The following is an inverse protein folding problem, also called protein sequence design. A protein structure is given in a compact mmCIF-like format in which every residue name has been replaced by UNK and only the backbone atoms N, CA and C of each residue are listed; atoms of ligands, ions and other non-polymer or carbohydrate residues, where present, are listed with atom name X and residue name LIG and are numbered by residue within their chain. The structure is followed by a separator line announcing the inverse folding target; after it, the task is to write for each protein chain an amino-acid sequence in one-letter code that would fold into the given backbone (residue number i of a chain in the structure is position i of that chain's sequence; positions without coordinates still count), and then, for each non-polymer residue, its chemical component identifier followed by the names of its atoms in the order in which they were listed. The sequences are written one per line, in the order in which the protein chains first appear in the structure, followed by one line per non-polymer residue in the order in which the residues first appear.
data_IF_716879886593
#
_entry.id   IF_716879886593
#
_cell.length_a   1.000
_cell.length_b   1.000
_cell.length_c   1.000
_cell.angle_alpha   90.00
_cell.angle_beta   90.00
_cell.angle_gamma   90.00
#
_symmetry.space_group_name_H-M   'P 1'
#
loop_
_entity.id
_entity.type
_entity.pdbx_description
1 polymer ?
#
# COMPACT_ATOMS: atom_id res chain seq x y z
N UNK A 1 18.80 16.73 13.28
CA UNK A 1 19.25 16.54 11.68
C UNK A 1 17.83 16.66 10.88
N UNK A 2 17.75 17.22 9.59
CA UNK A 2 16.20 17.42 8.69
C UNK A 2 16.40 15.67 8.24
N UNK A 3 15.18 15.10 8.82
CA UNK A 3 14.57 13.85 8.79
C UNK A 3 13.53 13.42 7.47
N UNK A 4 13.95 12.63 6.71
CA UNK A 4 12.72 12.30 5.66
C UNK A 4 12.18 10.89 6.11
N UNK A 5 10.42 11.01 6.70
CA UNK A 5 9.85 9.82 6.68
C UNK A 5 8.93 9.64 5.65
N UNK A 6 9.06 8.65 4.87
CA UNK A 6 7.95 8.18 3.56
C UNK A 6 7.53 6.39 4.13
N UNK A 7 5.97 6.52 4.26
CA UNK A 7 5.67 5.55 4.36
C UNK A 7 4.37 5.26 3.14
N UNK A 8 4.43 4.09 2.51
CA UNK A 8 3.59 3.29 1.92
C UNK A 8 2.68 2.09 2.04
N UNK A 9 1.02 1.78 1.58
CA UNK A 9 0.94 1.09 1.67
C UNK A 9 0.99 0.38 0.49
N UNK A 10 0.72 -1.18 0.20
CA UNK A 10 0.59 -1.62 -1.46
C UNK A 10 0.43 -2.98 -0.62
N UNK A 11 -0.23 -3.98 -1.93
CA UNK A 11 -0.42 -5.28 -1.68
C UNK A 11 0.27 -6.60 -2.34
N UNK A 12 1.41 -6.30 -2.75
CA UNK A 12 1.79 -6.87 -3.71
C UNK A 12 2.26 -8.08 -2.95
N UNK A 13 2.29 -8.15 -1.45
CA UNK A 13 3.15 -9.71 -0.90
C UNK A 13 4.65 -8.94 -0.71
N UNK A 14 4.83 -10.09 0.20
CA UNK A 14 6.40 -10.51 0.55
C UNK A 14 7.59 -10.70 -0.79
N UNK A 15 7.05 -11.37 -1.51
CA UNK A 15 8.08 -11.57 -2.45
C UNK A 15 8.19 -10.79 -3.76
N UNK A 16 7.34 -9.96 -4.27
CA UNK A 16 7.36 -8.96 -4.94
C UNK A 16 8.03 -7.66 -4.13
N UNK A 17 7.18 -7.39 -2.73
CA UNK A 17 7.58 -6.62 -2.14
C UNK A 17 9.45 -6.24 -2.10
N UNK A 18 9.81 -7.36 -2.06
CA UNK A 18 11.45 -7.97 -2.12
C UNK A 18 12.11 -7.31 -3.49
N UNK A 19 11.29 -7.93 -4.43
CA UNK A 19 12.09 -7.51 -5.77
C UNK A 19 11.74 -5.62 -5.78
N UNK A 20 10.62 -5.43 -5.40
CA UNK A 20 10.65 -3.61 -5.35
C UNK A 20 12.08 -3.21 -4.67
N UNK A 21 12.21 -3.85 -3.49
CA UNK A 21 13.02 -3.37 -2.83
C UNK A 21 14.32 -3.14 -3.30
N UNK A 22 14.87 -4.68 -3.90
CA UNK A 22 15.79 -4.73 -4.98
C UNK A 22 16.02 -3.82 -6.24
N UNK A 23 14.85 -3.52 -6.48
CA UNK A 23 15.34 -2.83 -8.06
C UNK A 23 14.89 -1.63 -7.35
N UNK A 24 14.54 -0.94 -6.39
CA UNK A 24 14.98 0.44 -6.11
C UNK A 24 16.57 0.65 -5.27
N UNK A 25 16.79 -0.63 -5.10
CA UNK A 25 18.66 -0.24 -4.93
C UNK A 25 19.30 -0.36 -5.65
N UNK A 26 19.21 -0.69 -6.66
CA UNK A 26 19.99 -0.90 -7.65
C UNK A 26 19.89 0.53 -8.73
N UNK A 27 18.46 1.09 -8.20
CA UNK A 27 18.20 2.48 -8.89
C UNK A 27 18.98 3.43 -7.86
N UNK A 28 18.87 3.14 -6.93
CA UNK A 28 19.62 4.26 -5.97
C UNK A 28 20.99 4.38 -6.50
N UNK A 29 21.55 2.97 -6.65
CA UNK A 29 22.89 3.22 -6.91
C UNK A 29 23.25 3.98 -8.06
N UNK A 30 22.93 3.50 -8.96
CA UNK A 30 23.07 4.00 -10.15
C UNK A 30 22.67 5.17 -10.81
N UNK A 31 21.51 5.61 -10.24
CA UNK A 31 21.22 7.14 -10.35
C UNK A 31 21.26 8.08 -9.41
N UNK A 32 22.13 7.73 -8.16
CA UNK A 32 21.97 8.77 -6.93
C UNK A 32 23.03 8.74 -6.28
N UNK A 33 24.16 7.31 -6.98
CA UNK A 33 25.16 7.12 -6.79
C UNK A 33 25.44 6.78 -4.43
N UNK A 34 24.54 6.15 -4.56
CA UNK A 34 23.97 5.53 -3.46
C UNK A 34 24.91 4.26 -2.70
N UNK A 35 25.79 4.03 -2.01
CA UNK A 35 26.27 2.91 -1.36
C UNK A 35 24.91 2.36 -0.77
N UNK A 36 24.79 1.08 -1.26
CA UNK A 36 23.39 0.26 -0.58
C UNK A 36 23.56 -1.10 0.14
N UNK A 37 23.14 -1.52 1.06
CA UNK A 37 22.93 -2.91 1.73
C UNK A 37 21.96 -3.29 1.80
N UNK A 38 21.76 -4.75 1.54
CA UNK A 38 20.85 -5.71 1.81
C UNK A 38 20.62 -6.41 2.65
N UNK A 39 19.96 -6.34 3.62
CA UNK A 39 19.96 -7.30 4.74
C UNK A 39 18.44 -7.98 4.65
N UNK A 40 18.15 -9.51 3.68
CA UNK A 40 17.10 -10.05 3.93
C UNK A 40 16.53 -11.09 5.04
N UNK A 41 15.31 -10.80 5.68
CA UNK A 41 14.35 -11.36 6.64
C UNK A 41 13.53 -12.39 6.30
N UNK A 42 12.79 -13.18 7.51
CA UNK A 42 11.92 -14.18 7.07
C UNK A 42 10.65 -13.67 6.67
N UNK A 43 10.04 -12.22 7.23
CA UNK A 43 9.00 -11.42 7.06
C UNK A 43 9.17 -10.08 6.86
N UNK A 44 10.38 -9.16 6.68
CA UNK A 44 10.78 -7.99 6.33
C UNK A 44 12.08 -8.19 6.05
N UNK A 45 12.30 -7.16 5.31
CA UNK A 45 14.06 -6.82 4.63
C UNK A 45 14.48 -5.40 5.01
N UNK A 46 15.24 -5.21 5.55
CA UNK A 46 15.93 -4.16 5.53
C UNK A 46 17.29 -3.73 4.30
N UNK A 47 16.63 -2.28 3.76
CA UNK A 47 18.12 -1.92 2.61
C UNK A 47 18.64 -0.34 3.34
N UNK A 48 19.82 -0.94 3.65
CA UNK A 48 20.36 0.47 4.09
C UNK A 48 20.73 1.15 3.30
N UNK A 49 21.28 2.65 3.13
CA UNK A 49 21.65 3.25 1.86
C UNK A 49 22.25 4.83 2.32
N UNK A 50 23.40 4.85 2.06
CA UNK A 50 24.32 5.82 2.19
C UNK A 50 25.11 6.61 1.43
N UNK A 51 25.20 7.82 1.67
CA UNK A 51 26.27 8.62 0.64
C UNK A 51 27.14 9.86 1.48
N UNK A 52 27.34 10.96 0.57
CA UNK A 52 27.94 11.98 1.71
C UNK A 52 26.50 12.98 1.83
N UNK A 53 26.41 13.05 2.75
CA UNK A 53 25.18 13.91 3.11
C UNK A 53 23.87 13.43 3.64
N UNK A 54 23.65 11.96 2.88
CA UNK A 54 22.22 11.06 3.66
C UNK A 54 22.65 10.24 3.63
N UNK A 55 22.14 9.44 5.03
CA UNK A 55 22.09 7.86 5.28
C UNK A 55 20.59 7.75 5.39
N UNK A 56 20.29 6.51 5.12
CA UNK A 56 18.80 5.81 5.47
C UNK A 56 18.70 4.46 5.48
N UNK A 57 17.20 4.23 5.66
CA UNK A 57 17.37 2.70 5.91
C UNK A 57 15.81 2.76 4.98
N UNK A 58 15.46 1.48 4.21
CA UNK A 58 13.97 1.27 3.08
C UNK A 58 13.58 -0.03 4.03
N UNK A 59 12.68 -0.35 4.77
CA UNK A 59 11.88 -1.48 5.12
C UNK A 59 11.27 -1.91 4.25
N UNK A 60 11.28 -3.18 4.19
CA UNK A 60 10.14 -3.97 3.36
C UNK A 60 9.25 -4.74 3.44
N UNK A 61 7.75 -4.44 3.65
CA UNK A 61 7.21 -5.80 4.49
C UNK A 61 6.21 -5.72 3.26
N UNK A 62 5.64 -6.75 3.27
CA UNK A 62 4.77 -7.57 2.55
C UNK A 62 3.33 -6.46 2.37
N UNK A 63 3.30 -5.73 3.35
CA UNK A 63 1.96 -4.88 2.86
C UNK A 63 2.51 -3.23 2.99
N UNK A 64 4.03 -3.25 3.59
CA UNK A 64 3.88 -1.52 3.62
C UNK A 64 5.65 -1.56 3.01
N UNK A 65 6.02 0.10 2.88
CA UNK A 65 7.34 0.52 2.92
C UNK A 65 7.54 1.21 3.81
N UNK A 66 8.35 1.61 4.49
CA UNK A 66 8.96 2.39 5.48
C UNK A 66 10.13 2.93 4.90
N UNK A 67 10.44 4.14 4.80
CA UNK A 67 11.42 4.60 4.35
C UNK A 67 12.19 5.75 5.58
N UNK A 68 13.11 5.85 6.26
CA UNK A 68 14.03 6.85 6.63
C UNK A 68 15.17 7.02 6.27
N UNK A 69 15.62 8.53 6.21
CA UNK A 69 16.40 8.87 5.81
C UNK A 69 17.18 10.43 6.72
N UNK A 70 17.99 10.66 6.90
CA UNK A 70 18.45 11.72 7.57
C UNK A 70 20.14 12.28 6.59
N UNK A 71 19.40 13.62 6.78
CA UNK A 71 19.46 14.66 5.56
C UNK A 71 21.19 15.36 6.92
N UNK A 72 22.34 15.52 5.57
CA UNK A 72 23.31 16.43 6.44
C UNK A 72 22.83 17.68 5.82
N UNK A 73 23.17 19.05 6.74
CA UNK A 73 22.44 20.53 7.24
C UNK A 73 22.64 21.45 5.37
N UNK A 74 23.68 20.72 4.12
CA UNK A 74 23.61 20.96 3.23
C UNK A 74 22.40 20.76 2.76
N UNK A 75 21.80 19.71 2.49
CA UNK A 75 20.56 19.26 2.45
C UNK A 75 19.08 19.38 2.30
N UNK A 76 19.14 20.10 3.96
CA UNK A 76 18.31 20.29 4.57
C UNK A 76 16.75 21.06 3.69
N UNK A 77 17.40 22.92 3.36
CA UNK A 77 17.03 23.30 2.46
C UNK A 77 15.91 22.45 1.40
N UNK A 78 16.69 21.37 0.95
CA UNK A 78 15.79 20.61 -0.16
C UNK A 78 15.40 19.17 0.46
N UNK A 79 14.54 19.18 1.85
CA UNK A 79 14.49 17.97 2.10
C UNK A 79 13.08 17.83 1.53
N UNK A 80 11.90 18.43 1.24
CA UNK A 80 10.70 18.71 0.99
C UNK A 80 10.68 17.79 -0.53
N UNK A 81 11.95 18.46 -1.90
CA UNK A 81 11.64 17.95 -3.09
C UNK A 81 12.98 16.67 -3.23
N UNK A 82 13.08 16.52 -2.03
CA UNK A 82 14.03 15.06 -2.00
C UNK A 82 12.90 13.90 -1.71
N UNK A 83 12.07 14.19 -0.47
CA UNK A 83 11.35 13.23 -0.10
C UNK A 83 9.81 13.70 -1.11
N UNK A 84 9.49 14.38 -2.00
CA UNK A 84 8.74 13.96 -2.81
C UNK A 84 9.61 12.90 -4.16
N UNK A 85 10.68 13.67 -4.51
CA UNK A 85 11.51 12.47 -5.85
C UNK A 85 11.25 11.03 -5.04
N UNK A 86 11.69 10.97 -4.40
CA UNK A 86 11.82 9.76 -3.13
C UNK A 86 10.60 8.84 -3.33
N UNK A 87 9.35 9.63 -3.11
CA UNK A 87 8.09 9.00 -2.63
C UNK A 87 7.43 8.55 -4.18
N UNK A 88 7.50 9.71 -5.47
CA UNK A 88 7.27 9.07 -6.88
C UNK A 88 8.28 8.32 -7.28
N UNK A 89 9.21 7.93 -6.84
CA UNK A 89 9.72 6.81 -7.55
C UNK A 89 9.73 5.45 -6.96
N UNK A 90 9.10 5.83 -5.52
CA UNK A 90 8.79 4.72 -4.54
C UNK A 90 7.44 4.36 -5.45
N UNK A 91 6.63 4.95 -5.88
CA UNK A 91 5.03 4.96 -5.81
C UNK A 91 5.17 4.28 -7.59
N UNK A 92 6.11 4.67 -8.32
CA UNK A 92 6.78 4.33 -9.42
C UNK A 92 6.64 2.86 -9.87
N UNK A 93 7.46 2.68 -8.45
CA UNK A 93 7.82 0.78 -8.87
C UNK A 93 7.04 -0.09 -8.00
N UNK A 94 5.79 0.34 -7.41
CA UNK A 94 5.04 0.33 -6.70
C UNK A 94 3.35 -0.15 -7.96
N UNK A 95 3.50 1.35 -8.73
CA UNK A 95 2.53 0.71 -9.49
C UNK A 95 3.04 0.14 -10.84
N UNK A 96 3.98 -0.23 -11.28
CA UNK A 96 4.90 -0.87 -12.55
C UNK A 96 3.92 -2.11 -12.47
N UNK A 97 4.15 -2.62 -13.79
CA UNK A 97 3.05 -3.90 -13.62
C UNK A 97 3.98 -5.23 -13.81
N UNK A 98 3.78 -5.44 -12.07
CA UNK A 98 4.51 -6.70 -12.36
C UNK A 98 4.02 -7.94 -12.53
N UNK A 99 4.87 -8.67 -12.81
CA UNK A 99 4.14 -10.10 -13.45
C UNK A 99 3.07 -10.66 -12.79
N UNK A 100 3.21 -10.79 -11.37
CA UNK A 100 2.41 -11.36 -10.05
C UNK A 100 0.89 -10.99 -9.67
N UNK A 101 0.94 -9.52 -10.47
CA UNK A 101 -0.39 -8.91 -9.59
C UNK A 101 -1.38 -9.67 -10.64
N UNK A 102 -1.65 -10.70 -11.35
CA UNK A 102 -2.98 -10.81 -12.89
C UNK A 102 -3.76 -11.88 -11.81
N UNK A 103 -3.78 -11.53 -10.14
CA UNK A 103 -4.51 -12.71 -9.60
C UNK A 103 -5.17 -12.37 -8.48
N UNK A 104 -5.14 -10.82 -8.40
CA UNK A 104 -6.04 -10.24 -7.39
C UNK A 104 -6.74 -9.28 -7.72
N UNK A 105 -7.67 -8.93 -8.48
CA UNK A 105 -8.82 -8.32 -8.92
C UNK A 105 -10.05 -9.02 -9.00
N UNK A 106 -11.01 -8.99 -7.52
CA UNK A 106 -12.09 -9.12 -7.83
C UNK A 106 -12.55 -7.93 -8.38
N UNK A 107 -12.95 -8.30 -9.27
CA UNK A 107 -14.17 -7.10 -10.30
C UNK A 107 -15.16 -7.56 -9.25
N UNK A 108 -15.95 -6.36 -8.64
CA UNK A 108 -16.64 -6.57 -7.95
C UNK A 108 -18.05 -6.81 -8.72
N UNK A 109 -18.63 -7.93 -8.84
CA UNK A 109 -19.96 -8.40 -9.33
C UNK A 109 -20.96 -7.62 -8.67
N UNK A 110 -21.27 -6.26 -9.25
CA UNK A 110 -22.92 -5.53 -9.22
C UNK A 110 -23.79 -6.40 -9.25
N UNK A 111 -24.00 -7.28 -8.16
CA UNK A 111 -25.97 -7.36 -7.52
C UNK A 111 -25.91 -7.65 -6.41
N UNK A 112 -27.01 -7.21 -5.35
CA UNK A 112 -27.71 -8.16 -5.09
C UNK A 112 -28.90 -7.37 -5.62
N UNK A 113 -29.96 -7.96 -6.05
CA UNK A 113 -31.79 -7.46 -6.01
C UNK A 113 -32.19 -6.39 -5.28
N UNK A 114 -32.56 -5.13 -5.67
CA UNK A 114 -33.47 -4.40 -5.14
C UNK A 114 -34.84 -5.11 -4.86
N UNK A 115 -35.00 -5.59 -4.28
CA UNK A 115 -36.82 -6.66 -4.39
C UNK A 115 -38.01 -4.97 -3.86
N UNK A 116 -39.21 -5.11 -4.66
CA UNK A 116 -39.84 -3.90 -3.98
C UNK A 116 -40.68 -3.30 -5.24
N UNK A 117 -41.54 -3.87 -6.36
CA UNK A 117 -42.17 -3.07 -7.21
C UNK A 117 -43.44 -2.39 -6.38
N UNK A 118 -43.81 -1.27 -7.11
CA UNK A 118 -44.90 -0.96 -6.55
C UNK A 118 -46.35 -1.35 -6.21
N UNK A 119 -47.07 -0.73 -5.24
CA UNK A 119 -48.95 -0.37 -5.54
C UNK A 119 -49.84 -1.26 -5.13
N UNK A 120 -50.79 -0.95 -3.99
CA UNK A 120 -52.13 -0.85 -3.86
C UNK A 120 -52.97 -2.10 -4.25
N UNK A 121 -53.63 -2.98 -3.50
CA UNK A 121 -55.11 -2.27 -3.50
C UNK A 121 -55.98 -3.53 -2.19
N UNK A 122 -57.23 -3.11 -1.78
CA UNK A 122 -57.71 -3.11 -0.70
C UNK A 122 -58.63 -4.30 -0.32
N UNK A 123 -58.77 -5.07 0.64
CA UNK A 123 -60.00 -5.53 1.20
C UNK A 123 -59.76 -5.78 2.99
N UNK A 124 -60.54 -5.04 4.02
CA UNK A 124 -61.80 -5.47 4.25
C UNK A 124 -62.16 -6.70 5.09
N UNK A 125 -62.11 -6.88 6.77
CA UNK A 125 -62.06 -7.76 7.96
C UNK A 125 -63.84 -8.05 7.53
N UNK A 126 -63.63 -9.37 7.51
CA UNK A 126 -64.02 -9.35 9.55
C UNK A 126 -64.33 -10.74 10.20
N UNK A 127 -64.32 -10.45 11.45
CA UNK A 127 -64.18 -11.76 12.78
C UNK A 127 -64.64 -13.08 13.02
N UNK A 128 -64.54 -13.71 14.05
CA UNK A 128 -64.88 -14.59 14.80
C UNK A 128 -64.18 -15.73 14.59
N UNK A 129 -63.76 -16.79 15.50
CA UNK A 129 -64.44 -16.92 17.19
C UNK A 129 -63.36 -18.09 17.46
N UNK A 130 -63.24 -18.25 19.14
CA UNK A 130 -64.02 -19.73 19.93
C UNK A 130 -62.47 -20.44 19.82
N UNK A 131 -62.00 -21.31 20.60
CA UNK A 131 -62.58 -22.18 21.69
C UNK A 131 -61.67 -22.79 22.44
N UNK A 132 -61.31 -22.81 23.64
CA UNK A 132 -60.61 -23.49 24.90
C UNK A 132 -59.88 -24.80 25.04
N UNK A 133 -58.76 -24.83 25.87
CA UNK A 133 -58.30 -26.42 26.34
C UNK A 133 -57.24 -27.22 25.47
N UNK A 134 -56.75 -27.41 26.38
CA UNK A 134 -56.03 -28.63 27.26
C UNK A 134 -55.51 -27.74 28.53
#
# INVERSE_FOLDING_TARGET
MPDIHIHREHHLGFAEARNVGLSWAEKAEKKFDMDCTYEEGDAQDTLYFSRAGVKGTLLVDARQFEMKAELGFLFGAFKERIEAEIGEQLDALLNAPHPAARKSAPAIKKAPAQDGAEHKTASRAPAKAAARKA
#
